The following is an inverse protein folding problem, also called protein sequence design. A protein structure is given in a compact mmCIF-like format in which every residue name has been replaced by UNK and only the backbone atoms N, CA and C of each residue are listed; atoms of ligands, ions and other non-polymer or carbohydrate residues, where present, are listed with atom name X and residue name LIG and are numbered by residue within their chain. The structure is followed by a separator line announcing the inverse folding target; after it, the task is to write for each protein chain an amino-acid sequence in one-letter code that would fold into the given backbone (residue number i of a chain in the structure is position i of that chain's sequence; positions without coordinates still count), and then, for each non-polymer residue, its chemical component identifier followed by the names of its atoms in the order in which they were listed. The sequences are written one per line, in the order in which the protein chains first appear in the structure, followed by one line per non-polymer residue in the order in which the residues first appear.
data_IF_698347350227
#
_entry.id   IF_698347350227
#
_cell.length_a   1.000
_cell.length_b   1.000
_cell.length_c   1.000
_cell.angle_alpha   90.00
_cell.angle_beta   90.00
_cell.angle_gamma   90.00
#
_symmetry.space_group_name_H-M   'P 1'
#
loop_
_entity.id
_entity.type
_entity.pdbx_description
1 polymer ?
#
# COMPACT_ATOMS: atom_id res chain seq x y z
N UNK A 1 31.06 -34.94 -0.45
CA UNK A 1 30.12 -34.84 0.68
C UNK A 1 29.33 -33.68 0.85
N UNK A 2 28.25 -35.00 -0.05
CA UNK A 2 26.97 -34.32 -0.38
C UNK A 2 26.08 -33.50 1.38
N UNK A 3 25.93 -32.43 1.23
CA UNK A 3 25.37 -31.83 2.29
C UNK A 3 23.60 -32.12 1.40
N UNK A 4 23.31 -32.69 2.47
CA UNK A 4 21.63 -32.99 2.34
C UNK A 4 21.04 -32.21 3.23
N UNK A 5 20.64 -31.19 2.48
CA UNK A 5 19.89 -30.17 2.68
C UNK A 5 18.56 -30.65 3.26
N UNK A 6 18.04 -30.42 4.28
CA UNK A 6 17.04 -31.28 5.45
C UNK A 6 16.50 -29.66 4.59
N UNK A 7 15.69 -30.03 3.85
CA UNK A 7 14.10 -28.61 3.46
C UNK A 7 13.56 -29.14 4.41
N UNK A 8 13.54 -28.20 5.58
CA UNK A 8 12.71 -27.24 6.62
C UNK A 8 11.58 -27.43 5.86
N UNK A 9 10.24 -28.01 6.78
CA UNK A 9 9.02 -28.59 5.79
C UNK A 9 8.92 -26.97 5.79
N UNK A 10 8.08 -27.21 4.44
CA UNK A 10 7.41 -26.06 4.04
C UNK A 10 6.53 -24.90 4.77
N UNK A 11 5.68 -25.76 5.77
CA UNK A 11 4.71 -25.49 6.93
C UNK A 11 5.26 -24.19 7.57
N UNK A 12 6.80 -23.73 8.07
CA UNK A 12 7.04 -22.84 9.03
C UNK A 12 7.37 -21.63 8.50
N UNK A 13 7.77 -21.77 7.16
CA UNK A 13 8.42 -20.08 6.29
C UNK A 13 7.48 -19.31 6.19
N UNK A 14 6.02 -19.68 6.12
CA UNK A 14 5.04 -18.24 5.96
C UNK A 14 4.78 -17.76 6.77
N UNK A 15 4.42 -18.57 7.78
CA UNK A 15 3.96 -17.39 9.39
C UNK A 15 5.11 -16.99 10.09
N UNK A 16 5.99 -17.38 9.59
CA UNK A 16 7.08 -16.04 9.88
C UNK A 16 7.68 -15.38 9.28
N UNK A 17 7.35 -15.74 8.14
CA UNK A 17 7.28 -14.17 6.81
C UNK A 17 6.18 -13.14 6.92
N UNK A 18 4.48 -13.91 7.12
CA UNK A 18 3.95 -12.86 7.84
C UNK A 18 3.93 -12.05 9.03
N UNK A 19 4.14 -12.73 9.64
CA UNK A 19 4.99 -12.11 11.00
C UNK A 19 5.57 -11.02 10.77
N UNK A 20 6.97 -11.45 9.96
CA UNK A 20 7.98 -10.27 9.66
C UNK A 20 7.10 -9.34 8.80
N UNK A 21 6.67 -9.93 8.06
CA UNK A 21 5.50 -8.61 7.34
C UNK A 21 4.81 -8.01 8.19
N UNK A 22 4.21 -8.41 9.00
CA UNK A 22 3.39 -7.41 9.40
C UNK A 22 3.93 -6.32 10.49
N UNK A 23 5.29 -6.98 11.33
CA UNK A 23 5.74 -6.19 11.72
C UNK A 23 6.50 -5.19 10.86
N UNK A 24 7.13 -4.97 9.53
CA UNK A 24 7.95 -3.84 8.61
C UNK A 24 6.89 -2.79 8.52
N UNK A 25 5.35 -3.50 8.20
CA UNK A 25 4.33 -2.39 8.00
C UNK A 25 3.77 -2.07 9.14
N UNK A 26 4.39 -1.61 10.39
CA UNK A 26 3.93 -1.30 11.13
C UNK A 26 3.90 0.44 10.96
N UNK A 27 5.37 0.72 10.45
CA UNK A 27 5.38 2.17 10.40
C UNK A 27 4.57 2.62 9.02
N UNK A 28 3.71 2.00 8.95
CA UNK A 28 3.19 2.15 7.39
C UNK A 28 2.12 3.59 7.61
N UNK A 29 1.18 3.15 8.49
CA UNK A 29 0.20 4.15 8.98
C UNK A 29 0.88 5.60 10.15
N UNK A 30 1.63 5.56 10.34
CA UNK A 30 2.35 6.16 10.93
C UNK A 30 1.56 8.12 10.87
N UNK A 31 2.36 7.95 9.76
CA UNK A 31 1.88 9.63 9.32
C UNK A 31 0.69 9.80 9.57
N UNK A 32 -0.46 9.00 9.02
CA UNK A 32 -1.70 9.37 8.67
C UNK A 32 -2.30 9.38 10.33
N UNK A 33 -1.92 8.78 11.53
CA UNK A 33 -2.54 8.78 12.15
C UNK A 33 -1.88 10.43 13.40
N UNK A 34 -0.60 10.76 12.84
CA UNK A 34 -0.23 12.22 13.38
C UNK A 34 -0.41 12.86 12.58
N UNK A 35 -0.67 13.27 11.55
CA UNK A 35 -1.40 14.13 10.62
C UNK A 35 -1.70 15.44 11.16
N UNK A 36 -2.94 15.40 11.92
CA UNK A 36 -3.55 16.65 12.43
C UNK A 36 -2.01 17.25 13.64
N UNK A 37 -2.33 16.52 14.05
CA UNK A 37 -0.91 17.32 15.51
C UNK A 37 0.36 17.50 15.01
N UNK A 38 1.06 16.96 13.53
CA UNK A 38 2.34 17.35 13.24
C UNK A 38 2.07 18.88 12.26
N UNK A 39 0.38 18.74 11.63
CA UNK A 39 0.27 20.15 10.85
C UNK A 39 -0.05 21.20 11.47
N UNK A 40 -0.77 20.85 12.71
CA UNK A 40 -1.24 21.88 13.73
C UNK A 40 0.70 22.15 14.14
N UNK A 41 1.03 21.49 14.51
CA UNK A 41 2.18 21.80 14.96
C UNK A 41 3.71 22.77 14.02
N UNK A 42 3.71 21.99 12.81
CA UNK A 42 4.68 22.80 11.78
C UNK A 42 3.70 23.92 10.92
N UNK A 43 2.38 24.21 10.66
CA UNK A 43 1.17 24.87 10.29
C UNK A 43 1.43 24.36 8.86
N UNK A 44 0.94 23.73 8.99
CA UNK A 44 1.20 22.90 7.27
C UNK A 44 0.00 23.06 6.59
N UNK A 45 0.25 23.31 5.03
CA UNK A 45 -1.17 23.18 4.45
C UNK A 45 -1.62 21.67 4.28
N UNK A 46 -2.78 21.51 4.05
CA UNK A 46 -3.43 20.30 3.83
C UNK A 46 -2.62 19.89 2.48
N UNK A 47 -2.20 20.64 1.20
CA UNK A 47 -1.13 20.03 0.19
C UNK A 47 0.20 19.02 0.81
N UNK A 48 0.53 20.18 1.51
CA UNK A 48 1.88 20.07 2.29
C UNK A 48 1.65 18.32 3.28
N UNK A 49 0.64 18.09 3.89
CA UNK A 49 0.18 17.13 4.91
C UNK A 49 0.20 16.12 3.78
N UNK A 50 -0.27 15.77 2.37
CA UNK A 50 -0.78 15.01 1.86
C UNK A 50 0.28 15.09 0.92
N UNK A 51 1.91 15.50 0.25
CA UNK A 51 2.61 15.11 0.17
C UNK A 51 3.73 15.20 1.16
N UNK A 52 4.11 14.66 2.54
CA UNK A 52 4.74 13.97 3.82
C UNK A 52 3.88 12.30 3.12
N UNK A 53 2.51 12.39 3.39
CA UNK A 53 1.95 10.99 2.92
C UNK A 53 2.23 10.38 2.20
N UNK A 54 2.07 10.91 0.84
CA UNK A 54 3.00 10.99 -0.59
C UNK A 54 4.69 10.44 -1.06
N UNK A 55 5.42 10.89 0.17
CA UNK A 55 6.64 10.76 0.43
C UNK A 55 7.26 9.39 0.63
N UNK A 56 6.30 8.26 1.50
CA UNK A 56 6.60 6.86 1.75
C UNK A 56 6.34 6.21 -0.22
N UNK A 57 5.58 6.47 -0.88
CA UNK A 57 5.30 5.98 -1.92
C UNK A 57 6.89 6.10 -3.41
N UNK A 58 6.90 7.59 -3.01
CA UNK A 58 8.38 8.48 -3.40
C UNK A 58 9.51 7.27 -3.38
N UNK A 59 9.82 6.94 -2.26
CA UNK A 59 10.79 6.64 -1.62
C UNK A 59 10.94 4.61 -1.92
N UNK A 60 9.49 4.68 -2.10
CA UNK A 60 9.48 3.50 -2.61
C UNK A 60 9.46 3.23 -4.10
N UNK A 61 9.73 3.57 -4.94
CA UNK A 61 9.25 3.57 -6.02
C UNK A 61 11.06 3.83 -6.90
N UNK A 62 11.52 4.84 -6.25
CA UNK A 62 12.92 5.19 -6.25
C UNK A 62 13.68 3.82 -6.23
N UNK A 63 13.76 3.26 -4.65
CA UNK A 63 13.80 1.38 -4.16
C UNK A 63 13.81 0.62 -5.05
N UNK A 64 12.40 0.40 -5.25
CA UNK A 64 11.75 -0.98 -5.72
C UNK A 64 12.37 -1.73 -7.46
N UNK A 65 13.43 -0.74 -8.34
CA UNK A 65 13.81 -1.58 -9.02
C UNK A 65 15.10 -1.79 -8.73
N UNK A 66 15.99 -1.05 -7.60
CA UNK A 66 17.30 -1.59 -7.20
C UNK A 66 17.22 -3.23 -6.45
N UNK A 67 16.07 -3.03 -5.26
CA UNK A 67 15.72 -3.85 -4.34
C UNK A 67 15.32 -5.25 -5.31
N UNK A 68 14.01 -5.57 -6.21
CA UNK A 68 14.35 -6.40 -6.90
C UNK A 68 15.15 -6.65 -7.90
N UNK A 69 15.82 -5.87 -8.07
CA UNK A 69 17.14 -6.58 -9.51
C UNK A 69 18.32 -7.00 -8.44
N UNK A 70 18.38 -6.67 -7.32
CA UNK A 70 19.41 -7.34 -6.65
C UNK A 70 19.07 -8.97 -6.04
N UNK A 71 17.69 -9.20 -5.74
CA UNK A 71 17.68 -10.52 -5.14
C UNK A 71 17.88 -11.70 -6.19
N UNK A 72 17.76 -10.91 -7.24
CA UNK A 72 18.78 -12.64 -8.41
C UNK A 72 19.99 -12.58 -8.45
N UNK A 73 20.46 -11.76 -7.93
CA UNK A 73 21.87 -11.24 -7.70
C UNK A 73 22.78 -11.64 -6.20
N UNK A 74 21.88 -11.23 -5.19
CA UNK A 74 22.48 -11.77 -3.82
C UNK A 74 21.36 -12.37 -3.17
N UNK A 75 21.82 -12.88 -1.88
CA UNK A 75 20.35 -13.45 -0.57
C UNK A 75 19.98 -12.19 -0.99
N UNK A 76 18.42 -12.83 -1.03
CA UNK A 76 17.07 -11.49 -0.54
C UNK A 76 17.06 -11.46 0.67
N UNK A 77 17.62 -12.19 1.77
CA UNK A 77 17.47 -11.73 3.04
C UNK A 77 18.34 -10.43 3.24
N UNK A 78 19.82 -10.27 2.79
CA UNK A 78 20.67 -9.51 2.60
C UNK A 78 19.69 -8.18 2.77
N UNK A 79 19.11 -7.82 1.60
CA UNK A 79 18.46 -6.88 0.66
C UNK A 79 17.10 -6.30 1.64
N UNK A 80 16.65 -7.24 2.30
CA UNK A 80 15.44 -7.57 3.75
C UNK A 80 16.20 -6.87 4.86
N UNK A 81 17.11 -6.86 5.21
CA UNK A 81 18.38 -6.82 6.08
C UNK A 81 18.50 -5.02 5.89
N UNK A 82 18.70 -4.54 5.07
CA UNK A 82 18.75 -3.29 4.45
C UNK A 82 17.67 -2.39 4.77
N UNK A 83 16.35 -3.10 4.15
CA UNK A 83 15.31 -2.36 3.63
C UNK A 83 15.15 -2.07 4.73
N UNK A 84 14.78 -3.39 6.20
CA UNK A 84 14.48 -3.36 7.75
C UNK A 84 15.28 -1.91 8.22
N UNK A 85 16.40 -1.83 7.91
CA UNK A 85 17.38 -1.20 8.70
C UNK A 85 17.04 0.52 8.21
N UNK A 86 16.84 0.48 6.84
CA UNK A 86 16.37 1.58 6.28
C UNK A 86 15.02 2.02 6.63
N UNK A 87 13.82 1.03 7.08
CA UNK A 87 12.46 1.51 7.72
C UNK A 87 13.14 1.98 9.13
N UNK A 88 13.73 1.19 9.99
CA UNK A 88 14.46 1.63 11.27
C UNK A 88 15.04 3.03 11.44
N UNK A 89 15.66 3.37 10.74
CA UNK A 89 16.16 4.86 10.67
C UNK A 89 15.37 5.58 10.33
N UNK A 90 14.34 5.61 8.94
CA UNK A 90 13.54 6.47 8.99
C UNK A 90 12.89 6.75 9.75
N UNK A 91 12.24 6.11 10.73
CA UNK A 91 11.19 6.36 11.62
C UNK A 91 12.09 6.93 12.57
N UNK A 92 12.84 6.37 13.39
CA UNK A 92 14.13 6.98 14.13
C UNK A 92 13.95 8.22 14.18
N UNK A 93 14.79 8.73 12.27
CA UNK A 93 14.78 10.46 11.76
C UNK A 93 13.49 10.95 11.67
N UNK A 94 12.26 10.52 11.60
CA UNK A 94 11.13 11.15 12.43
C UNK A 94 11.02 11.57 13.68
N UNK A 95 11.28 10.65 14.65
CA UNK A 95 10.57 10.56 15.88
C UNK A 95 11.58 11.89 16.46
N UNK A 96 13.03 11.71 16.02
CA UNK A 96 13.91 12.83 16.66
C UNK A 96 14.67 13.40 16.04
N UNK A 97 14.81 13.83 14.58
CA UNK A 97 15.26 14.67 13.95
C UNK A 97 14.38 15.66 13.05
N UNK A 98 12.77 15.41 12.61
CA UNK A 98 11.71 16.16 12.01
C UNK A 98 11.40 17.12 12.89
N UNK A 99 11.32 18.12 12.21
CA UNK A 99 11.67 19.48 12.32
C UNK A 99 10.59 20.31 11.81
N UNK A 100 10.06 19.96 10.30
CA UNK A 100 9.05 20.37 9.67
C UNK A 100 8.79 19.76 8.26
N UNK A 101 8.50 19.89 7.26
CA UNK A 101 8.00 19.63 6.28
C UNK A 101 9.28 18.81 5.59
N UNK A 102 10.10 19.21 5.54
CA UNK A 102 10.98 19.42 4.87
C UNK A 102 12.39 17.72 4.95
N UNK A 103 12.20 17.98 6.23
CA UNK A 103 12.61 16.95 7.27
C UNK A 103 11.48 15.49 7.37
N UNK A 104 10.44 15.73 7.48
CA UNK A 104 9.41 14.52 7.60
C UNK A 104 9.57 13.87 5.99
N UNK A 105 9.50 14.89 5.01
CA UNK A 105 9.60 14.36 3.21
C UNK A 105 10.84 13.36 3.48
N UNK A 106 12.05 14.02 3.79
CA UNK A 106 13.12 13.42 3.35
C UNK A 106 13.09 11.31 4.53
N UNK A 107 12.74 11.95 5.72
CA UNK A 107 12.63 10.56 6.53
C UNK A 107 11.34 9.50 5.74
N UNK A 108 10.29 9.96 5.63
CA UNK A 108 9.22 9.44 4.87
C UNK A 108 9.87 8.86 3.54
N UNK A 109 10.65 9.56 2.21
CA UNK A 109 11.23 8.73 1.39
C UNK A 109 12.30 7.48 1.74
N UNK A 110 12.88 7.97 3.32
CA UNK A 110 13.74 6.69 3.55
C UNK A 110 12.93 5.36 4.05
N UNK A 111 11.91 6.06 5.16
CA UNK A 111 10.88 4.52 5.43
C UNK A 111 10.18 3.85 3.86
N UNK A 112 9.70 4.51 3.19
CA UNK A 112 9.59 3.88 2.15
C UNK A 112 10.58 3.40 1.09
N UNK A 113 11.78 3.75 0.96
CA UNK A 113 13.14 2.96 0.23
C UNK A 113 13.25 1.36 1.28
N UNK A 114 13.17 1.81 2.24
CA UNK A 114 12.80 0.61 3.27
C UNK A 114 12.18 -0.42 3.29
N UNK A 115 10.67 0.24 2.81
CA UNK A 115 9.62 -0.96 2.68
C UNK A 115 9.88 -1.89 0.94
N UNK A 116 10.56 -0.64 0.17
CA UNK A 116 10.70 -1.56 -1.13
C UNK A 116 11.80 -2.74 -1.15
N UNK A 117 12.59 -2.40 0.31
CA UNK A 117 13.47 -3.55 0.59
C UNK A 117 13.02 -4.52 1.53
N UNK A 118 11.63 -4.07 2.03
CA UNK A 118 11.43 -5.75 2.84
C UNK A 118 10.32 -6.38 1.88
N UNK A 119 9.34 -5.50 1.42
CA UNK A 119 8.39 -6.20 0.49
C UNK A 119 8.46 -6.78 -0.15
N UNK A 120 9.01 -6.50 -1.57
CA UNK A 120 9.60 -7.38 -2.41
C UNK A 120 10.53 -8.37 -2.45
N UNK A 121 11.65 -8.31 -1.90
CA UNK A 121 12.64 -9.09 -0.99
C UNK A 121 11.86 -10.08 -0.25
N UNK A 122 10.64 -9.83 0.87
CA UNK A 122 9.91 -10.72 1.26
C UNK A 122 9.15 -11.94 0.44
N UNK A 123 9.04 -11.01 -0.50
CA UNK A 123 7.85 -12.03 -1.71
C UNK A 123 8.81 -12.89 -2.58
N UNK A 124 10.07 -12.22 -2.50
CA UNK A 124 11.40 -13.37 -3.24
C UNK A 124 11.31 -14.30 -2.16
N UNK A 125 12.09 -13.95 -0.98
CA UNK A 125 12.29 -15.08 0.24
C UNK A 125 11.46 -16.04 -0.26
N UNK A 126 10.00 -15.66 -0.17
CA UNK A 126 9.42 -17.23 -0.20
C UNK A 126 8.92 -17.87 -1.26
N UNK A 127 8.84 -17.19 -2.75
CA UNK A 127 8.64 -17.80 -3.94
C UNK A 127 9.91 -19.07 -4.34
N UNK A 128 11.27 -18.51 -3.50
CA UNK A 128 12.42 -19.19 -3.75
C UNK A 128 12.33 -20.75 -2.74
N UNK A 129 11.46 -20.98 -1.82
CA UNK A 129 11.56 -21.92 -0.73
C UNK A 129 10.51 -22.90 -0.54
N UNK A 130 9.29 -21.60 -1.59
CA UNK A 130 7.95 -22.79 -1.77
C UNK A 130 7.95 -23.35 -3.03
N UNK A 131 7.06 -25.22 -3.17
CA UNK A 131 6.84 -25.57 -4.11
C UNK A 131 6.08 -24.42 -5.18
N UNK A 132 5.62 -24.27 -6.47
CA UNK A 132 4.97 -24.27 -7.49
C UNK A 132 3.43 -24.28 -6.92
N UNK A 133 2.82 -25.32 -6.31
CA UNK A 133 1.22 -25.97 -6.38
C UNK A 133 1.01 -25.29 -5.24
N UNK A 134 1.95 -24.57 -3.91
CA UNK A 134 1.64 -24.00 -2.71
C UNK A 134 1.66 -22.61 -3.09
N UNK A 135 2.56 -22.27 -4.09
CA UNK A 135 3.62 -20.80 -3.94
C UNK A 135 2.33 -19.69 -4.22
N UNK A 136 1.32 -20.16 -5.27
CA UNK A 136 -0.10 -19.08 -5.48
C UNK A 136 -0.69 -18.55 -4.37
N UNK A 137 -0.94 -19.69 -2.88
CA UNK A 137 -1.55 -19.44 -1.96
C UNK A 137 -0.80 -18.87 -0.79
N UNK A 138 0.54 -19.07 -0.27
CA UNK A 138 1.08 -18.08 0.38
C UNK A 138 1.75 -16.75 0.08
N UNK A 139 2.08 -16.61 -1.50
CA UNK A 139 2.23 -14.95 -1.75
C UNK A 139 0.40 -14.24 -1.79
N UNK A 140 -0.82 -14.96 -2.25
CA UNK A 140 -2.22 -14.76 -1.51
C UNK A 140 -2.02 -14.24 0.09
N UNK A 141 -1.57 -15.22 0.74
CA UNK A 141 -1.58 -14.53 1.97
C UNK A 141 -0.81 -13.06 2.71
N UNK A 142 0.17 -13.22 1.91
CA UNK A 142 1.75 -12.36 2.13
C UNK A 142 1.32 -11.14 2.07
N UNK A 143 0.62 -10.85 0.98
CA UNK A 143 -0.03 -9.51 0.18
C UNK A 143 -1.15 -9.33 1.05
N UNK A 144 -1.89 -10.29 1.30
CA UNK A 144 -3.31 -10.00 1.94
C UNK A 144 -2.80 -9.13 3.88
N UNK A 145 -1.27 -10.01 4.14
CA UNK A 145 -1.01 -9.25 5.41
C UNK A 145 -0.25 -7.96 5.07
N UNK A 146 -0.26 -7.00 4.00
CA UNK A 146 -0.58 -5.58 4.43
C UNK A 146 -1.20 -5.30 4.49
N UNK A 147 -2.77 -5.28 4.64
CA UNK A 147 -3.88 -4.58 5.43
C UNK A 147 -3.64 -4.78 6.56
N UNK A 148 -3.61 -6.35 7.29
CA UNK A 148 -3.54 -6.15 8.90
C UNK A 148 -1.91 -5.99 9.22
N UNK A 149 -0.98 -5.77 8.48
CA UNK A 149 0.12 -5.08 9.29
C UNK A 149 -0.37 -3.05 9.21
N UNK A 150 -1.06 -2.70 7.98
CA UNK A 150 -1.37 -1.47 8.22
C UNK A 150 -2.54 -1.40 9.15
N UNK A 151 -3.67 -2.26 9.51
CA UNK A 151 -4.51 -2.26 10.66
C UNK A 151 -3.73 -1.91 11.80
N UNK A 152 -3.14 -2.69 12.39
CA UNK A 152 -1.86 -3.14 13.31
C UNK A 152 -1.17 -1.05 13.45
N UNK A 153 -0.82 -0.99 12.18
CA UNK A 153 -0.11 0.23 12.55
C UNK A 153 -1.10 1.58 12.92
N UNK A 154 -2.39 1.37 12.44
CA UNK A 154 -3.15 2.81 12.68
C UNK A 154 -3.58 2.69 14.31
N UNK A 155 -3.94 1.01 15.07
CA UNK A 155 -4.03 1.05 16.30
C UNK A 155 -3.14 0.90 17.47
N UNK A 156 -1.42 1.19 17.13
CA UNK A 156 -0.17 0.89 17.61
C UNK A 156 -0.34 2.29 17.59
N UNK A 157 0.20 2.94 17.11
CA UNK A 157 0.34 4.53 16.56
C UNK A 157 -0.76 5.19 17.66
N UNK A 158 -2.01 5.00 17.04
CA UNK A 158 -2.76 5.58 17.87
C UNK A 158 -3.08 5.76 19.35
N UNK A 159 -2.47 4.36 20.37
CA UNK A 159 -2.39 4.15 21.66
C UNK A 159 -1.24 4.61 21.73
N UNK A 160 -0.23 4.87 21.17
CA UNK A 160 0.62 5.32 21.77
C UNK A 160 0.67 7.32 22.00
N UNK A 161 0.34 7.71 20.90
CA UNK A 161 -0.31 9.16 20.42
C UNK A 161 -1.16 9.36 21.68
N UNK A 162 -2.31 8.64 22.12
CA UNK A 162 -2.73 9.16 23.48
C UNK A 162 -2.12 9.17 24.19
N UNK A 163 -1.21 8.21 24.50
CA UNK A 163 -0.44 8.08 26.04
C UNK A 163 0.72 8.88 26.10
N UNK A 164 1.45 9.04 24.90
CA UNK A 164 2.56 9.53 25.05
C UNK A 164 2.88 10.89 23.74
N UNK A 165 3.74 11.26 23.14
CA UNK A 165 3.67 12.36 22.26
C UNK A 165 3.99 11.68 20.49
N UNK A 166 3.50 12.69 19.67
CA UNK A 166 3.91 12.10 18.14
C UNK A 166 5.26 11.74 17.92
N UNK A 167 6.19 12.41 18.46
CA UNK A 167 7.63 11.85 18.59
C UNK A 167 7.50 9.98 18.95
N UNK A 168 7.36 9.70 20.32
CA UNK A 168 7.26 8.71 20.88
C UNK A 168 6.20 7.43 19.94
N UNK A 169 5.51 7.66 18.71
CA UNK A 169 4.98 6.73 17.75
C UNK A 169 5.71 6.72 17.06
N UNK A 170 6.84 7.47 16.63
CA UNK A 170 7.50 6.73 15.62
C UNK A 170 8.96 5.50 16.10
N UNK A 171 9.50 6.18 17.74
CA UNK A 171 10.36 6.08 18.32
C UNK A 171 9.84 4.81 18.82
N UNK A 172 8.39 4.05 19.10
CA UNK A 172 8.16 2.71 19.18
C UNK A 172 7.81 1.92 17.95
N UNK A 173 7.41 2.60 17.60
CA UNK A 173 6.74 2.20 15.83
C UNK A 173 7.92 1.40 15.20
N UNK A 174 9.38 2.60 15.44
CA UNK A 174 10.52 1.74 14.41
C UNK A 174 10.95 0.36 15.25
N UNK A 175 11.04 0.07 16.10
CA UNK A 175 10.87 -1.43 16.72
C UNK A 175 10.26 -2.64 16.00
N UNK A 176 9.13 -2.23 15.09
CA UNK A 176 8.60 -3.22 13.95
C UNK A 176 9.07 -3.50 12.72
N UNK A 177 10.14 -2.58 12.00
CA UNK A 177 11.38 -2.97 10.94
C UNK A 177 12.38 -3.30 11.32
N UNK A 178 12.72 -3.10 12.12
CA UNK A 178 13.60 -3.75 13.20
C UNK A 178 13.48 -4.90 13.50
N UNK A 179 12.22 -5.43 14.19
CA UNK A 179 11.99 -6.95 14.38
C UNK A 179 11.70 -7.85 13.36
N UNK A 180 11.50 -6.89 12.09
CA UNK A 180 10.89 -8.01 10.82
C UNK A 180 12.70 -8.15 10.49
N UNK A 181 13.25 -7.41 10.42
CA UNK A 181 14.83 -7.28 9.97
C UNK A 181 15.23 -8.35 10.88
N UNK A 182 15.38 -8.66 12.12
CA UNK A 182 15.64 -9.85 13.18
C UNK A 182 15.24 -10.73 12.59
N UNK A 183 13.72 -11.06 12.80
CA UNK A 183 13.31 -11.98 12.42
C UNK A 183 13.98 -12.61 11.06
N UNK A 184 13.76 -12.26 10.35
CA UNK A 184 14.15 -12.66 8.63
C UNK A 184 15.70 -13.20 8.70
N UNK A 185 16.71 -12.42 9.34
CA UNK A 185 18.00 -12.61 9.37
C UNK A 185 18.03 -13.76 9.93
N UNK A 186 17.44 -14.22 11.41
CA UNK A 186 17.86 -14.94 12.64
C UNK A 186 17.19 -16.90 11.85
N UNK A 187 15.33 -16.54 11.24
CA UNK A 187 15.21 -17.59 11.43
C UNK A 187 14.57 -17.89 9.82
N UNK A 188 15.13 -17.31 8.86
CA UNK A 188 15.06 -17.27 7.26
C UNK A 188 16.54 -17.94 7.05
N UNK A 189 16.75 -19.28 7.26
CA UNK A 189 18.30 -19.80 6.07
C UNK A 189 18.65 -19.08 5.00
N UNK A 190 20.06 -18.90 4.72
CA UNK A 190 20.61 -18.41 3.70
C UNK A 190 20.35 -19.46 2.59
N UNK A 191 20.51 -18.66 1.39
CA UNK A 191 19.90 -18.85 0.14
C UNK A 191 20.95 -18.26 -1.09
N UNK A 192 21.59 -19.53 -1.61
CA UNK A 192 22.57 -18.66 -2.61
C UNK A 192 21.77 -18.15 -3.88
N UNK A 193 21.83 -17.19 -4.61
CA UNK A 193 21.86 -16.45 -5.75
C UNK A 193 21.62 -17.88 -6.60
N UNK A 194 21.12 -17.65 -7.72
CA UNK A 194 21.24 -18.60 -9.29
C UNK A 194 22.65 -18.05 -9.38
N UNK A 195 23.53 -19.41 -9.60
CA UNK A 195 24.57 -19.80 -10.78
C UNK A 195 24.58 -18.65 -12.10
N UNK A 196 25.65 -17.41 -11.81
CA UNK A 196 25.60 -16.86 -13.29
C UNK A 196 25.19 -15.67 -13.21
N UNK A 197 24.62 -14.72 -12.20
CA UNK A 197 23.85 -13.64 -12.11
C UNK A 197 24.73 -13.30 -10.86
N UNK A 198 26.16 -13.85 -10.12
CA UNK A 198 27.06 -13.31 -9.29
C UNK A 198 27.13 -11.48 -9.02
N UNK A 199 27.10 -10.74 -8.37
CA UNK A 199 27.88 -9.36 -8.48
C UNK A 199 27.12 -8.52 -8.47
N UNK A 200 27.69 -7.01 -8.20
CA UNK A 200 26.84 -5.57 -8.07
C UNK A 200 26.63 -5.21 -9.19
N UNK A 201 26.97 -5.70 -10.43
CA UNK A 201 26.89 -5.05 -11.92
C UNK A 201 25.84 -4.76 -12.43
N UNK A 202 24.97 -3.95 -12.42
CA UNK A 202 23.44 -3.39 -12.39
C UNK A 202 23.58 -2.58 -13.89
N UNK A 203 22.79 -3.04 -14.85
CA UNK A 203 23.01 -2.44 -16.09
C UNK A 203 21.81 -1.80 -15.70
N UNK A 204 21.88 -0.45 -15.93
CA UNK A 204 20.35 0.63 -15.97
C UNK A 204 19.33 -0.26 -16.59
N UNK A 205 19.13 -0.58 -18.14
CA UNK A 205 18.34 -1.50 -18.66
C UNK A 205 17.64 -2.42 -18.00
N UNK A 206 18.50 -2.86 -17.00
CA UNK A 206 18.21 -3.95 -16.34
C UNK A 206 17.08 -3.90 -14.69
N UNK A 207 17.53 -2.41 -14.54
CA UNK A 207 16.30 -2.05 -13.76
C UNK A 207 15.12 -1.26 -14.14
N UNK A 208 15.38 -0.51 -15.37
CA UNK A 208 14.47 -0.18 -16.06
C UNK A 208 14.35 -0.62 -17.66
N UNK A 209 13.22 -2.20 -17.89
CA UNK A 209 13.47 -2.29 -19.01
C UNK A 209 12.29 -2.11 -19.92
N UNK A 210 12.13 -0.52 -20.23
CA UNK A 210 11.27 0.44 -20.58
C UNK A 210 11.35 -0.06 -22.08
N UNK A 211 11.82 -1.12 -22.98
CA UNK A 211 11.00 -1.71 -24.17
C UNK A 211 10.32 -2.66 -23.79
N UNK A 212 10.33 -3.50 -22.83
CA UNK A 212 9.96 -4.79 -22.58
C UNK A 212 8.55 -3.98 -21.80
N UNK A 213 8.50 -3.01 -21.06
CA UNK A 213 7.05 -2.08 -21.02
C UNK A 213 6.37 -1.46 -21.81
N UNK A 214 7.13 -0.90 -22.71
CA UNK A 214 6.51 -0.81 -24.07
C UNK A 214 5.44 -2.01 -24.76
N UNK A 215 6.18 -2.83 -24.70
CA UNK A 215 5.50 -4.09 -25.10
C UNK A 215 3.87 -4.67 -24.01
N UNK A 216 4.33 -4.90 -22.66
CA UNK A 216 3.30 -4.57 -22.21
C UNK A 216 2.07 -3.90 -22.62
N UNK A 217 2.32 -2.35 -21.98
CA UNK A 217 1.45 -1.25 -22.61
C UNK A 217 0.79 -1.33 -24.00
N UNK A 218 1.55 -2.14 -25.23
CA UNK A 218 0.84 -2.28 -26.18
C UNK A 218 -0.07 -3.60 -26.15
N UNK A 219 0.03 -4.45 -25.14
CA UNK A 219 -1.17 -5.32 -24.90
C UNK A 219 -2.27 -4.59 -24.08
N UNK A 220 -3.52 -4.53 -25.10
CA UNK A 220 -4.48 -3.30 -24.47
C UNK A 220 -5.30 -3.97 -23.10
N UNK A 221 -4.56 -5.27 -23.19
CA UNK A 221 -6.03 -6.39 -21.84
C UNK A 221 -4.37 -5.99 -20.19
N UNK A 222 -3.65 -6.07 -20.89
CA UNK A 222 -2.58 -5.78 -19.85
C UNK A 222 -2.53 -3.70 -19.23
N UNK A 223 -2.24 -3.33 -20.27
CA UNK A 223 -2.62 -1.64 -20.24
C UNK A 223 -3.77 -1.23 -19.55
N UNK A 224 -5.21 -2.00 -19.56
CA UNK A 224 -5.94 -1.58 -18.76
C UNK A 224 -6.02 -2.22 -17.39
N UNK A 225 -5.36 -3.58 -17.24
CA UNK A 225 -5.03 -3.90 -15.73
C UNK A 225 -3.85 -3.14 -14.82
N UNK A 226 -3.24 -2.49 -15.69
CA UNK A 226 -1.79 -1.59 -15.30
C UNK A 226 -2.69 0.00 -14.93
N UNK A 227 -3.36 0.27 -15.63
CA UNK A 227 -4.12 1.43 -14.82
C UNK A 227 -5.27 1.55 -13.91
N UNK A 228 -6.32 0.67 -14.43
CA UNK A 228 -7.00 0.16 -13.15
C UNK A 228 -6.44 0.22 -12.18
N UNK A 229 -5.22 -0.65 -11.93
CA UNK A 229 -4.46 -0.60 -10.43
C UNK A 229 -4.06 0.56 -10.04
N UNK A 230 -3.61 1.56 -11.12
CA UNK A 230 -2.84 2.93 -10.49
C UNK A 230 -4.46 3.83 -9.87
N UNK A 231 -5.68 3.62 -10.60
CA UNK A 231 -6.69 4.67 -9.87
C UNK A 231 -6.93 3.90 -8.59
N UNK A 232 -6.89 2.71 -8.67
CA UNK A 232 -7.02 1.67 -7.50
C UNK A 232 -6.21 2.26 -6.14
N UNK A 233 -4.96 2.44 -6.78
CA UNK A 233 -3.92 2.41 -5.27
C UNK A 233 -4.08 4.03 -5.46
N UNK A 234 -4.70 4.99 -5.72
CA UNK A 234 -4.87 6.67 -5.95
C UNK A 234 -5.98 6.82 -5.09
N UNK A 235 -7.18 6.07 -5.40
CA UNK A 235 -8.42 6.12 -4.01
C UNK A 235 -7.70 5.44 -3.01
N UNK A 236 -7.11 4.76 -2.96
CA UNK A 236 -6.68 3.69 -1.70
C UNK A 236 -5.81 4.27 -0.79
N UNK A 237 -4.70 4.83 -1.09
CA UNK A 237 -3.71 5.72 -0.60
C UNK A 237 -4.06 6.69 -0.36
N UNK A 238 -5.01 7.27 -0.90
CA UNK A 238 -5.62 8.66 -0.86
C UNK A 238 -6.35 8.57 0.52
N UNK A 239 -7.64 7.80 1.15
CA UNK A 239 -8.54 7.62 1.76
C UNK A 239 -7.96 7.16 2.99
N UNK A 240 -7.01 5.92 2.72
CA UNK A 240 -6.32 5.69 4.00
C UNK A 240 -5.59 7.12 4.91
N UNK A 241 -4.64 7.64 3.74
CA UNK A 241 -4.16 8.74 4.19
C UNK A 241 -4.96 9.81 4.97
N UNK A 242 -5.86 10.16 4.82
CA UNK A 242 -6.45 11.36 5.40
C UNK A 242 -7.79 10.31 6.00
N UNK A 243 -8.28 9.55 6.39
CA UNK A 243 -9.13 8.87 7.20
C UNK A 243 -9.49 9.25 8.24
N UNK A 244 -8.20 9.39 9.09
CA UNK A 244 -8.29 9.56 11.04
C UNK A 244 -8.66 11.24 10.95
N UNK A 245 -7.69 12.15 9.76
CA UNK A 245 -8.38 13.04 9.70
C UNK A 245 -9.81 13.86 9.58
N UNK A 246 -10.61 12.96 8.40
CA UNK A 246 -12.19 12.91 8.21
C UNK A 246 -13.01 12.71 9.43
N UNK A 247 -12.65 11.25 10.41
CA UNK A 247 -13.04 10.91 11.38
C UNK A 247 -12.96 11.99 12.58
N UNK A 248 -11.79 12.33 12.41
CA UNK A 248 -11.48 13.95 13.37
C UNK A 248 -12.34 15.14 13.16
N UNK A 249 -12.63 15.37 11.65
CA UNK A 249 -13.74 16.63 11.00
C UNK A 249 -14.84 15.98 11.25
N UNK A 250 -15.48 14.60 11.35
CA UNK A 250 -16.64 13.85 11.52
C UNK A 250 -17.19 14.27 13.13
N UNK A 251 -16.44 14.08 13.65
CA UNK A 251 -16.66 14.01 15.45
C UNK A 251 -16.65 15.31 16.16
N UNK A 252 -15.96 16.31 14.91
CA UNK A 252 -16.50 17.65 15.58
C UNK A 252 -18.07 18.61 14.63
N UNK A 253 -18.05 18.19 13.67
CA UNK A 253 -19.28 18.56 12.96
C UNK A 253 -20.38 17.58 13.42
N UNK A 254 -20.55 16.18 13.78
CA UNK A 254 -21.50 16.14 14.65
C UNK A 254 -21.90 16.20 15.72
N UNK A 255 -20.66 16.72 16.78
CA UNK A 255 -20.87 17.17 18.46
C UNK A 255 -21.01 15.29 18.80
N UNK A 256 -20.23 14.55 18.40
CA UNK A 256 -20.34 13.37 19.31
C UNK A 256 -19.27 12.28 19.01
N UNK A 257 -18.55 11.77 19.61
CA UNK A 257 -17.75 11.24 20.33
C UNK A 257 -18.20 9.72 19.48
N UNK A 258 -16.96 9.13 18.86
CA UNK A 258 -17.37 7.86 18.52
C UNK A 258 -16.90 6.93 19.55
N UNK A 259 -17.00 5.70 19.71
CA UNK A 259 -17.52 4.78 20.91
C UNK A 259 -15.99 4.41 20.65
N UNK A 260 -14.86 4.16 19.88
CA UNK A 260 -13.79 3.46 19.73
C UNK A 260 -13.04 5.05 19.29
N UNK A 261 -11.40 4.99 19.61
CA UNK A 261 -10.43 5.74 19.57
C UNK A 261 -10.58 5.65 17.72
N UNK A 262 -10.87 7.12 17.01
CA UNK A 262 -10.90 7.03 15.91
C UNK A 262 -9.86 6.72 15.13
N UNK A 263 -8.21 6.15 15.28
CA UNK A 263 -7.12 4.94 15.00
C UNK A 263 -7.94 4.29 15.13
N UNK A 264 -8.39 3.16 16.06
CA UNK A 264 -8.51 1.99 16.24
C UNK A 264 -10.00 1.51 15.33
N UNK A 265 -10.57 2.60 15.17
CA UNK A 265 -11.58 2.16 13.97
C UNK A 265 -10.79 2.41 12.04
N UNK A 266 -9.94 3.38 12.14
CA UNK A 266 -9.03 3.22 10.80
C UNK A 266 -8.10 2.11 10.82
N UNK A 267 -8.18 1.52 12.07
CA UNK A 267 -7.50 0.01 11.71
C UNK A 267 -8.80 -1.02 11.48
N UNK A 268 -9.60 -1.30 12.05
CA UNK A 268 -10.54 -2.28 11.82
C UNK A 268 -11.00 -1.91 10.67
N UNK A 269 -11.41 -0.94 10.41
CA UNK A 269 -11.93 -0.74 8.28
C UNK A 269 -10.45 -0.86 7.35
N UNK A 270 -9.47 -0.97 8.02
CA UNK A 270 -8.81 -1.85 7.23
C UNK A 270 -8.59 -3.51 7.07
N UNK A 271 -8.96 -3.97 8.19
CA UNK A 271 -8.71 -5.23 8.44
C UNK A 271 -9.97 -6.15 7.12
N UNK A 272 -10.97 -5.49 7.23
CA UNK A 272 -11.78 -5.73 6.34
C UNK A 272 -11.76 -5.56 4.70
N UNK A 273 -10.78 -4.94 4.32
CA UNK A 273 -10.31 -5.19 3.02
C UNK A 273 -9.54 -6.31 2.71
N UNK A 274 -9.06 -6.99 3.57
CA UNK A 274 -8.81 -8.61 3.55
C UNK A 274 -9.08 -9.41 2.95
N UNK A 275 -10.53 -9.77 3.34
CA UNK A 275 -11.18 -10.68 2.74
C UNK A 275 -12.06 -9.98 1.79
N UNK A 276 -12.53 -8.86 1.59
CA UNK A 276 -12.88 -8.45 0.49
C UNK A 276 -12.10 -8.15 -0.74
N UNK A 277 -11.04 -8.20 -0.45
CA UNK A 277 -10.16 -8.71 -2.17
C UNK A 277 -9.65 -9.98 -2.11
N UNK A 278 -9.81 -11.07 -1.82
CA UNK A 278 -10.47 -12.10 -1.55
C UNK A 278 -11.80 -12.57 -2.17
N UNK A 279 -12.92 -11.97 -1.40
CA UNK A 279 -13.87 -12.61 -1.95
C UNK A 279 -14.50 -12.05 -3.13
N UNK A 280 -13.79 -10.68 -3.45
CA UNK A 280 -14.03 -9.74 -4.47
C UNK A 280 -13.41 -10.37 -5.80
N UNK A 281 -11.86 -11.45 -5.62
CA UNK A 281 -11.77 -12.05 -6.88
C UNK A 281 -12.44 -13.04 -7.28
N UNK A 282 -12.84 -14.09 -6.12
CA UNK A 282 -14.02 -15.56 -6.58
C UNK A 282 -15.26 -14.65 -6.78
N UNK A 283 -15.77 -13.66 -6.61
CA UNK A 283 -16.92 -13.31 -7.35
C UNK A 283 -16.40 -12.69 -8.65
N UNK A 284 -15.40 -12.26 -9.06
CA UNK A 284 -14.84 -12.01 -10.48
C UNK A 284 -14.43 -13.19 -11.27
N UNK A 285 -14.03 -14.53 -10.90
CA UNK A 285 -14.78 -15.63 -11.71
C UNK A 285 -15.43 -16.12 -12.39
N UNK A 286 -16.46 -15.38 -11.50
CA UNK A 286 -18.00 -15.87 -12.15
C UNK A 286 -18.86 -14.59 -12.75
N UNK A 287 -18.54 -13.32 -12.88
CA UNK A 287 -19.26 -12.57 -13.18
C UNK A 287 -18.39 -11.95 -14.39
N UNK A 288 -17.14 -12.59 -14.38
CA UNK A 288 -16.10 -11.59 -15.26
C UNK A 288 -15.40 -10.68 -14.77
N UNK A 289 -13.73 -10.99 -14.88
CA UNK A 289 -12.93 -9.69 -14.07
C UNK A 289 -13.26 -8.01 -14.31
N UNK A 290 -13.49 -7.51 -15.87
CA UNK A 290 -13.97 -6.58 -15.96
C UNK A 290 -15.09 -5.98 -16.03
N UNK A 291 -16.59 -6.57 -15.69
CA UNK A 291 -17.26 -6.16 -15.19
C UNK A 291 -17.42 -5.85 -13.96
N UNK A 292 -16.82 -7.21 -13.00
CA UNK A 292 -16.63 -7.31 -11.40
C UNK A 292 -15.90 -5.22 -10.99
N UNK A 293 -14.59 -5.54 -11.77
CA UNK A 293 -13.78 -4.07 -11.66
C UNK A 293 -14.53 -2.78 -11.73
N UNK A 294 -15.40 -3.05 -12.98
CA UNK A 294 -16.52 -1.44 -13.24
C UNK A 294 -17.29 -1.35 -12.02
N UNK A 295 -17.98 -2.70 -11.81
CA UNK A 295 -18.93 -2.14 -10.61
C UNK A 295 -18.56 -2.15 -9.73
N UNK A 296 -17.61 -2.54 -9.12
CA UNK A 296 -16.53 -2.06 -7.49
C UNK A 296 -16.53 -0.65 -7.81
N UNK A 297 -15.17 -0.43 -8.70
CA UNK A 297 -15.13 1.29 -8.88
C UNK A 297 -16.09 2.25 -9.13
N UNK A 298 -17.44 1.44 -9.79
CA UNK A 298 -18.40 2.99 -9.45
C UNK A 298 -19.15 2.72 -8.04
N UNK A 299 -19.16 1.85 -7.60
CA UNK A 299 -19.42 1.16 -6.32
C UNK A 299 -19.01 2.25 -5.46
N UNK A 300 -17.44 2.16 -5.46
CA UNK A 300 -16.59 2.66 -4.52
C UNK A 300 -16.81 3.86 -4.49
N UNK A 301 -16.66 4.61 -5.82
CA UNK A 301 -17.08 6.52 -5.88
C UNK A 301 -18.48 6.72 -5.40
N UNK A 302 -19.39 5.75 -5.61
CA UNK A 302 -20.74 6.57 -5.13
C UNK A 302 -20.66 6.23 -2.78
N UNK A 303 -19.80 5.52 -2.32
CA UNK A 303 -19.84 4.98 -1.17
C UNK A 303 -18.73 6.18 -0.41
N UNK A 304 -17.33 6.69 -1.80
CA UNK A 304 -16.85 7.90 -1.04
C UNK A 304 -17.60 8.72 -0.97
N UNK A 305 -18.15 9.42 -2.32
CA UNK A 305 -19.24 10.54 -1.78
C UNK A 305 -20.27 11.03 -0.91
N UNK A 306 -21.05 9.61 -0.64
CA UNK A 306 -21.85 8.98 0.57
C UNK A 306 -21.34 9.13 1.88
N UNK A 307 -20.20 8.54 2.22
CA UNK A 307 -19.03 9.08 3.11
C UNK A 307 -18.98 10.02 3.30
N UNK A 308 -18.09 11.07 2.32
CA UNK A 308 -17.91 12.72 2.54
C UNK A 308 -19.05 13.48 3.06
N UNK A 309 -20.20 13.22 2.19
CA UNK A 309 -21.88 13.77 2.92
C UNK A 309 -22.37 13.55 3.82
N UNK A 310 -22.10 12.22 4.26
CA UNK A 310 -22.37 12.10 5.58
C UNK A 310 -21.75 12.41 7.27
N UNK A 311 -20.43 13.50 6.92
CA UNK A 311 -19.69 13.61 7.85
C UNK A 311 -20.54 14.40 9.15
N UNK A 312 -21.44 14.98 8.84
CA UNK A 312 -22.24 16.00 10.16
C UNK A 312 -23.32 14.57 10.72
N UNK A 313 -23.45 13.17 10.16
CA UNK A 313 -24.64 12.20 10.55
C UNK A 313 -23.54 11.55 11.39
N UNK A 314 -25.07 10.65 12.47
CA UNK A 314 -24.56 9.86 13.50
C UNK A 314 -23.33 9.14 13.15
N UNK A 315 -22.20 8.86 13.72
CA UNK A 315 -21.27 8.04 14.09
C UNK A 315 -20.88 6.79 13.39
N UNK A 316 -22.86 5.86 13.39
CA UNK A 316 -22.39 4.67 13.58
C UNK A 316 -22.83 4.48 11.59
N UNK A 317 -23.45 5.66 11.31
CA UNK A 317 -23.71 5.86 9.79
C UNK A 317 -22.16 6.18 8.39
N UNK A 318 -21.70 6.82 9.50
CA UNK A 318 -20.08 7.23 8.99
C UNK A 318 -19.49 5.91 8.80
N UNK A 319 -18.84 5.41 9.80
CA UNK A 319 -18.53 4.23 10.05
C UNK A 319 -18.82 2.69 9.13
N UNK A 320 -19.97 2.76 8.96
CA UNK A 320 -21.04 1.96 7.81
C UNK A 320 -20.39 2.16 6.73
N UNK A 321 -20.63 3.55 6.32
CA UNK A 321 -20.31 3.99 4.62
C UNK A 321 -18.48 3.97 4.59
N UNK A 322 -18.05 4.37 5.53
CA UNK A 322 -16.29 3.99 5.41
C UNK A 322 -16.08 2.60 5.39
N UNK A 323 -16.61 2.00 6.03
CA UNK A 323 -16.29 0.11 6.46
C UNK A 323 -16.90 -0.19 4.61
N UNK A 324 -18.23 0.54 3.88
CA UNK A 324 -18.45 -0.02 2.90
C UNK A 324 -17.77 0.41 1.63
N UNK A 325 -16.67 1.58 1.73
CA UNK A 325 -16.21 2.33 1.01
C UNK A 325 -14.90 1.81 0.95
N UNK A 326 -14.34 0.82 1.68
CA UNK A 326 -13.13 0.25 2.38
C UNK A 326 -13.01 -1.13 1.19
N UNK A 327 -13.94 -1.29 2.03
CA UNK A 327 -14.30 -3.19 0.57
C UNK A 327 -14.43 -3.22 -0.57
N UNK A 328 -15.44 -1.99 -0.92
CA UNK A 328 -15.47 -1.77 -2.17
C UNK A 328 -14.09 -1.00 -3.24
N UNK A 329 -13.43 -0.54 -2.59
CA UNK A 329 -11.67 -0.32 -3.17
C UNK A 329 -11.05 -1.42 -3.29
N UNK A 330 -10.68 -2.49 -1.79
CA UNK A 330 -10.52 -3.31 -2.33
C UNK A 330 -10.93 -4.69 -3.20
N UNK A 331 -12.69 -4.47 -3.33
CA UNK A 331 -12.91 -6.12 -3.96
C UNK A 331 -11.83 -6.05 -5.32
N UNK A 332 -11.55 -5.30 -5.96
CA UNK A 332 -10.62 -5.45 -7.63
C UNK A 332 -9.29 -5.83 -7.39
N UNK A 333 -8.78 -5.40 -6.04
CA UNK A 333 -7.41 -5.22 -5.93
C UNK A 333 -6.40 -6.25 -6.57
N UNK A 334 -6.80 -7.66 -6.10
CA UNK A 334 -6.38 -9.32 -6.11
C UNK A 334 -7.06 -9.37 -7.80
N UNK A 335 -8.25 -8.99 -7.88
CA UNK A 335 -8.34 -9.34 -9.38
C UNK A 335 -8.09 -8.65 -10.76
N UNK A 336 -7.50 -7.07 -10.36
CA UNK A 336 -6.35 -6.41 -11.32
C UNK A 336 -5.10 -6.97 -11.66
N UNK A 337 -4.85 -7.63 -10.27
CA UNK A 337 -3.04 -8.37 -10.48
C UNK A 337 -3.19 -9.21 -11.24
N UNK A 338 -4.46 -10.03 -10.37
CA UNK A 338 -4.95 -11.42 -11.35
C UNK A 338 -4.96 -11.02 -12.94
N UNK A 339 -5.62 -10.75 -13.54
CA UNK A 339 -5.77 -9.90 -14.57
C UNK A 339 -4.92 -10.02 -15.61
N UNK A 340 -4.11 -8.91 -14.83
CA UNK A 340 -2.22 -8.37 -15.59
C UNK A 340 -1.70 -10.39 -15.66
N UNK A 341 -1.66 -10.85 -15.00
CA UNK A 341 -0.89 -11.75 -14.94
C UNK A 341 -1.34 -12.77 -15.89
N UNK A 342 -2.44 -12.96 -16.60
CA UNK A 342 -3.03 -13.94 -17.33
C UNK A 342 -2.80 -13.30 -18.56
N UNK A 343 -2.96 -12.04 -18.45
CA UNK A 343 -2.88 -11.25 -19.64
C UNK A 343 -1.70 -10.89 -20.35
N UNK A 344 -0.80 -10.75 -19.34
CA UNK A 344 1.11 -10.64 -20.16
C UNK A 344 1.28 -11.97 -20.42
N UNK A 345 2.28 -11.85 -21.54
CA UNK A 345 3.16 -13.14 -22.06
C UNK A 345 3.64 -13.71 -20.92
N UNK A 346 4.45 -14.85 -21.19
CA UNK A 346 5.06 -16.06 -19.99
C UNK A 346 6.13 -15.49 -19.79
N UNK A 347 7.15 -14.75 -20.96
CA UNK A 347 8.37 -14.67 -21.30
C UNK A 347 8.56 -13.14 -20.65
N UNK A 348 7.64 -12.16 -20.54
CA UNK A 348 7.72 -10.81 -20.01
C UNK A 348 6.71 -10.95 -18.73
N UNK A 349 6.24 -11.83 -18.17
CA UNK A 349 5.52 -11.37 -16.55
C UNK A 349 5.99 -11.07 -16.03
N UNK A 350 7.71 -11.00 -15.48
CA UNK A 350 8.01 -10.86 -14.66
C UNK A 350 8.07 -8.69 -14.52
N UNK A 351 8.60 -8.11 -15.90
CA UNK A 351 8.72 -7.28 -16.43
C UNK A 351 7.06 -6.11 -16.03
N UNK A 352 5.94 -7.16 -16.65
CA UNK A 352 4.89 -5.90 -16.22
C UNK A 352 4.29 -6.28 -15.10
N UNK A 353 4.52 -7.40 -14.01
CA UNK A 353 4.53 -7.28 -12.94
C UNK A 353 5.08 -6.27 -12.13
N UNK A 354 6.59 -5.77 -12.58
CA UNK A 354 7.37 -4.41 -12.03
C UNK A 354 6.61 -2.69 -12.53
N UNK A 355 5.89 -3.41 -14.01
CA UNK A 355 5.36 -1.80 -14.16
C UNK A 355 3.94 -1.40 -13.20
N UNK A 356 3.58 -2.69 -13.29
CA UNK A 356 2.19 -2.80 -12.57
C UNK A 356 2.49 -1.97 -10.91
N UNK A 357 3.40 -2.80 -10.12
CA UNK A 357 4.16 -2.25 -9.02
C UNK A 357 4.23 -0.89 -8.94
N UNK A 358 5.49 -0.32 -9.62
CA UNK A 358 5.60 0.91 -9.83
C UNK A 358 4.46 2.04 -10.61
N UNK A 359 3.64 1.59 -11.26
CA UNK A 359 2.16 2.31 -11.71
C UNK A 359 1.33 2.30 -10.60
N UNK A 360 1.09 1.27 -9.98
CA UNK A 360 0.28 1.92 -8.54
C UNK A 360 0.85 2.33 -7.49
N UNK A 361 2.23 2.42 -7.20
CA UNK A 361 2.53 3.12 -6.40
C UNK A 361 2.78 4.44 -6.62
N UNK A 362 2.80 4.50 -7.89
CA UNK A 362 2.46 6.27 -8.61
C UNK A 362 1.41 6.87 -8.34
N UNK A 363 0.11 5.62 -8.25
CA UNK A 363 -1.39 6.12 -7.88
C UNK A 363 -1.32 6.43 -6.06
N UNK A 364 0.00 5.80 -5.74
CA UNK A 364 -0.33 5.95 -4.27
C UNK A 364 0.55 7.50 -4.36
N UNK A 365 1.86 7.95 -5.05
CA UNK A 365 2.28 8.98 -4.41
C UNK A 365 1.29 10.57 -4.88
N UNK A 366 0.09 9.79 -6.25
CA UNK A 366 -0.48 10.95 -6.64
C UNK A 366 -1.70 11.48 -5.68
N UNK A 367 -2.12 10.26 -4.79
CA UNK A 367 -3.41 10.29 -4.41
C UNK A 367 -3.28 11.08 -3.25
N UNK A 368 -2.45 10.68 -1.93
CA UNK A 368 -3.03 11.69 -0.49
C UNK A 368 -2.48 13.11 -0.59
N UNK A 369 -1.60 13.59 -2.33
CA UNK A 369 -1.21 15.01 -2.70
C UNK A 369 -2.61 15.79 -3.18
N UNK A 370 -3.15 14.82 -4.34
CA UNK A 370 -4.30 15.45 -4.87
C UNK A 370 -5.32 15.74 -3.78
N UNK A 371 -6.02 14.85 -2.71
CA UNK A 371 -6.34 14.63 -1.92
C UNK A 371 -6.09 16.19 -1.04
N UNK A 372 -5.35 16.71 -0.55
CA UNK A 372 -4.73 17.80 0.02
C UNK A 372 -4.56 18.55 -0.33
N UNK A 373 -4.42 19.00 -1.56
CA UNK A 373 -4.61 20.02 -2.79
C UNK A 373 -5.94 20.32 -2.85
N UNK A 374 -6.86 19.59 -3.14
CA UNK A 374 -8.46 20.01 -3.20
C UNK A 374 -8.95 20.49 -1.77
N UNK A 375 -8.54 19.90 -0.85
CA UNK A 375 -8.93 20.34 0.79
C UNK A 375 -8.14 22.08 0.89
N UNK A 376 -7.64 22.47 0.19
CA UNK A 376 -6.91 23.77 0.40
C UNK A 376 -7.66 25.06 -0.56
N UNK A 377 -7.86 23.99 -2.09
CA UNK A 377 -8.54 24.84 -2.89
C UNK A 377 -10.06 25.02 -2.46
N UNK A 378 -11.25 24.28 -1.56
CA UNK A 378 -12.05 24.42 -1.65
C UNK A 378 -12.68 24.76 -0.18
N UNK A 379 -11.68 25.52 0.66
CA UNK A 379 -11.94 25.66 1.85
C UNK A 379 -11.71 25.32 3.07
N UNK A 380 -10.10 24.81 3.19
CA UNK A 380 -9.99 23.87 3.98
C UNK A 380 -10.77 22.61 4.89
N UNK A 381 -10.04 22.24 5.65
CA UNK A 381 -10.60 20.41 6.05
C UNK A 381 -11.74 20.91 7.42
N UNK A 382 -11.70 22.14 7.61
CA UNK A 382 -13.29 22.42 8.10
C UNK A 382 -14.55 22.80 7.49
N UNK A 383 -14.60 22.35 6.38
CA UNK A 383 -15.26 22.70 5.67
C UNK A 383 -15.68 21.67 4.93
N UNK A 384 -17.75 20.81 5.33
CA UNK A 384 -17.82 19.63 4.93
C UNK A 384 -18.21 19.50 3.64
N UNK A 385 -17.85 20.88 2.60
CA UNK A 385 -17.88 20.80 1.24
C UNK A 385 -16.36 20.60 0.35
N UNK A 386 -15.35 20.91 1.10
CA UNK A 386 -14.24 20.57 0.69
C UNK A 386 -14.05 18.93 1.22
N UNK A 387 -14.55 18.39 2.03
CA UNK A 387 -14.30 16.94 1.72
C UNK A 387 -15.15 16.33 0.86
N UNK A 388 -16.20 16.54 0.48
CA UNK A 388 -16.96 15.94 -0.94
C UNK A 388 -16.16 16.36 -2.23
N UNK A 389 -15.82 17.37 -2.42
CA UNK A 389 -14.76 17.91 -3.50
C UNK A 389 -13.54 16.62 -3.62
N UNK A 390 -12.90 16.55 -2.16
CA UNK A 390 -11.90 15.62 -1.95
C UNK A 390 -11.99 14.49 -2.45
N UNK A 391 -12.93 14.05 -1.71
CA UNK A 391 -13.47 12.25 -1.94
C UNK A 391 -13.33 12.22 -3.44
N UNK A 392 -14.53 13.38 -3.97
CA UNK A 392 -14.79 13.68 -5.95
C UNK A 392 -13.95 13.42 -6.36
N UNK A 393 -12.46 14.28 -6.52
CA UNK A 393 -11.23 14.23 -6.90
C UNK A 393 -10.22 12.87 -6.81
N UNK A 394 -10.44 12.09 -5.97
CA UNK A 394 -9.94 11.13 -5.52
C UNK A 394 -10.77 9.72 -6.30
N UNK A 395 -12.17 9.45 -6.23
CA UNK A 395 -13.26 8.71 -6.98
C UNK A 395 -13.67 9.00 -8.67
N UNK A 396 -13.16 10.24 -8.67
CA UNK A 396 -13.09 10.50 -10.39
C UNK A 396 -12.58 9.56 -11.14
N UNK A 397 -11.32 9.27 -10.65
CA UNK A 397 -9.98 8.38 -11.78
C UNK A 397 -10.68 7.13 -12.02
N UNK A 398 -11.35 6.37 -11.24
CA UNK A 398 -11.91 5.54 -11.54
C UNK A 398 -13.19 5.33 -11.90
N UNK A 399 -13.97 6.08 -11.98
CA UNK A 399 -15.43 6.49 -12.77
C UNK A 399 -14.36 6.79 -14.54
N UNK A 400 -13.77 7.74 -14.65
CA UNK A 400 -12.98 7.92 -16.04
C UNK A 400 -12.45 7.05 -16.64
N UNK A 401 -11.75 5.69 -15.72
CA UNK A 401 -11.07 4.27 -16.48
C UNK A 401 -12.42 3.81 -16.98
N UNK A 402 -13.16 3.47 -15.69
CA UNK A 402 -14.50 2.63 -16.39
C UNK A 402 -15.17 2.92 -18.03
N UNK A 403 -15.63 4.34 -17.71
CA UNK A 403 -15.67 5.29 -19.22
C UNK A 403 -14.96 4.55 -20.23
N UNK A 404 -13.70 5.26 -20.41
CA UNK A 404 -12.76 5.10 -21.21
C UNK A 404 -12.53 3.97 -21.71
N UNK A 405 -12.45 2.48 -20.59
CA UNK A 405 -12.34 1.35 -20.84
C UNK A 405 -14.00 0.33 -21.21
N UNK A 406 -14.95 1.01 -21.41
CA UNK A 406 -16.07 0.62 -21.84
C UNK A 406 -16.43 0.90 -23.42
N UNK A 407 -15.71 2.24 -24.05
CA UNK A 407 -15.90 3.47 -25.20
C UNK A 407 -14.83 2.36 -25.85
N UNK A 408 -13.59 1.44 -25.07
CA UNK A 408 -12.89 0.55 -25.59
C UNK A 408 -13.13 -0.58 -26.18
N UNK A 409 -14.25 -0.89 -25.94
CA UNK A 409 -14.90 -2.17 -26.04
C UNK A 409 -13.98 -3.20 -25.06
N UNK A 410 -13.37 -2.97 -23.96
CA UNK A 410 -12.87 -3.59 -22.73
C UNK A 410 -13.92 -5.35 -22.58
N UNK A 411 -15.41 -4.42 -22.01
CA UNK A 411 -16.23 -5.36 -21.33
C UNK A 411 -16.54 -6.68 -22.29
N UNK A 412 -16.44 -6.35 -23.85
CA UNK A 412 -16.88 -6.73 -24.89
C UNK A 412 -16.39 -8.17 -25.81
N UNK A 413 -14.94 -8.01 -25.25
CA UNK A 413 -14.82 -9.87 -25.62
C UNK A 413 -15.07 -10.79 -24.54
N UNK A 414 -15.86 -11.75 -24.91
CA UNK A 414 -16.00 -13.13 -24.01
C UNK A 414 -14.74 -13.97 -24.16
#
# INVERSE_FOLDING_TARGET
MVFKNKLVKSNNFTPIMLLAQSCALLGFACYATTLLPLQNLWQLSNLQSGLIASAIFLGYMCAVPFATALTDRIDARKIYFVGGLLGFLGLLGMGYLATGFWSAVVFMVICGAGLAGTYMPGLKILSDRLQQVELSRHISFYTAFFGIGTGFSYMLSGWILEAQDWQAVYRWIALGPLTAMLIVLFFIPPLKPVAGLSGLNLHWRDLFPVKTWRIVLHNRDAAGYIFGYTTHSLELFASRSWLVAFFGFCALASGSDFFLAITTLAGIINFFGVPASIIGNEIALRVGRKNWISFVMLGSAVAGIALATASGQAWWLIVSLAIAHAILIMADSATLTAGLVMSAPANIKGAAMGLHSLMGFGGGLLGPAIFGFVLDLTGSRSSADAWVWAYGAIVIWGVLFVMYEKRQGWSRKR
#
